data_IF_433663291468
#
_entry.id   IF_433663291468
#
_cell.length_a   1.000
_cell.length_b   1.000
_cell.length_c   1.000
_cell.angle_alpha   90.00
_cell.angle_beta   90.00
_cell.angle_gamma   90.00
#
_symmetry.space_group_name_H-M   'P 1'
#
loop_
_entity.id
_entity.type
_entity.pdbx_description
1 polymer ?
#
# COMPACT_ATOMS: atom_id res chain seq x y z
N UNK A 1 -41.67 -23.30 39.61
CA UNK A 1 -40.95 -23.47 38.42
C UNK A 1 -40.89 -21.76 37.56
N UNK A 2 -41.63 -20.82 38.12
CA UNK A 2 -41.50 -19.52 37.41
C UNK A 2 -40.21 -18.63 37.85
N UNK A 3 -39.49 -19.00 39.07
CA UNK A 3 -38.09 -18.33 38.94
C UNK A 3 -36.73 -18.66 38.04
N UNK A 4 -36.63 -19.89 37.76
CA UNK A 4 -35.50 -20.09 36.65
C UNK A 4 -35.38 -19.44 35.57
N UNK A 5 -37.08 -19.62 35.18
CA UNK A 5 -36.83 -18.61 33.43
C UNK A 5 -36.66 -17.22 33.39
N UNK A 6 -36.16 -16.40 34.43
CA UNK A 6 -35.71 -15.13 34.46
C UNK A 6 -34.11 -14.74 34.73
N UNK A 7 -33.77 -15.58 35.13
CA UNK A 7 -32.47 -15.60 35.40
C UNK A 7 -31.48 -16.04 33.98
N UNK A 8 -32.24 -16.57 32.92
CA UNK A 8 -31.63 -16.87 31.52
C UNK A 8 -31.08 -16.29 30.85
N UNK A 9 -32.45 -15.24 30.72
CA UNK A 9 -32.79 -13.71 30.02
C UNK A 9 -31.60 -12.54 30.25
N UNK A 10 -31.07 -12.58 31.29
CA UNK A 10 -30.20 -11.36 31.88
C UNK A 10 -28.79 -11.85 31.54
N UNK A 11 -28.20 -12.70 31.42
CA UNK A 11 -27.35 -13.40 30.91
C UNK A 11 -26.78 -13.29 29.40
N UNK A 12 -27.58 -12.89 28.58
CA UNK A 12 -27.59 -12.59 26.90
C UNK A 12 -27.43 -11.13 26.55
N UNK A 13 -27.27 -10.14 27.63
CA UNK A 13 -27.30 -8.66 27.43
C UNK A 13 -26.01 -8.16 27.41
N UNK A 14 -25.17 -9.28 27.69
CA UNK A 14 -23.68 -8.48 28.46
C UNK A 14 -22.24 -8.57 26.90
N UNK A 15 -23.39 -9.24 25.83
CA UNK A 15 -22.81 -9.11 25.03
C UNK A 15 -22.14 -7.90 24.57
N UNK A 16 -20.84 -7.50 25.13
CA UNK A 16 -20.21 -6.40 25.25
C UNK A 16 -20.12 -5.62 23.12
N UNK A 17 -20.36 -4.39 23.09
CA UNK A 17 -19.88 -3.96 21.80
C UNK A 17 -18.48 -3.85 21.40
N UNK A 18 -18.13 -5.25 20.73
CA UNK A 18 -16.82 -5.10 20.61
C UNK A 18 -16.84 -4.41 19.22
N UNK A 19 -16.18 -2.83 20.16
CA UNK A 19 -15.65 -1.79 19.33
C UNK A 19 -15.37 -2.70 17.83
N UNK A 20 -15.26 -2.32 16.77
CA UNK A 20 -14.46 -2.97 15.91
C UNK A 20 -13.30 -1.88 15.88
N UNK A 21 -12.24 -2.41 15.61
CA UNK A 21 -11.24 -0.95 15.49
C UNK A 21 -10.41 -1.76 14.20
N UNK A 22 -10.38 -0.68 12.98
CA UNK A 22 -9.62 -0.65 11.68
C UNK A 22 -8.14 -0.65 12.13
N UNK A 23 -7.34 -1.42 11.57
CA UNK A 23 -6.27 -1.50 11.76
C UNK A 23 -5.37 -1.03 10.58
N UNK A 24 -4.80 -0.09 10.01
CA UNK A 24 -3.99 -0.06 8.95
C UNK A 24 -2.63 0.25 9.20
N UNK A 25 -1.59 -0.83 8.79
CA UNK A 25 -0.64 -1.14 8.72
C UNK A 25 0.02 -0.37 7.37
N UNK A 26 1.51 0.58 7.72
CA UNK A 26 1.83 1.46 6.57
C UNK A 26 3.42 0.94 6.48
N UNK A 27 4.21 0.80 5.94
CA UNK A 27 5.37 0.64 5.34
C UNK A 27 5.47 1.70 4.32
N UNK A 28 6.91 2.76 4.95
CA UNK A 28 7.51 3.68 3.82
C UNK A 28 8.79 4.08 4.76
N UNK A 29 9.72 4.64 3.05
CA UNK A 29 10.29 4.87 3.42
C UNK A 29 11.32 6.50 3.72
N UNK A 30 10.90 6.26 5.13
CA UNK A 30 11.25 7.79 5.96
C UNK A 30 12.36 7.67 6.25
N UNK A 31 13.75 6.77 6.19
CA UNK A 31 14.79 7.18 6.03
C UNK A 31 15.45 6.35 4.36
N UNK A 32 16.82 6.41 4.45
CA UNK A 32 17.71 5.90 3.43
C UNK A 32 17.23 6.90 1.87
N UNK A 33 18.28 6.11 0.80
CA UNK A 33 17.74 6.91 -0.43
C UNK A 33 16.47 7.48 -0.78
N UNK A 34 15.50 7.07 -0.57
CA UNK A 34 14.20 7.36 -1.14
C UNK A 34 13.61 8.27 0.70
N UNK A 35 13.70 8.52 1.03
CA UNK A 35 13.82 9.40 2.53
C UNK A 35 12.79 10.50 1.73
N UNK A 36 13.28 11.56 0.90
CA UNK A 36 12.43 12.62 0.60
C UNK A 36 10.67 12.46 0.16
N UNK A 37 10.45 11.13 -0.23
CA UNK A 37 9.29 10.77 -0.60
C UNK A 37 8.75 10.25 0.70
N UNK A 38 9.17 9.41 1.34
CA UNK A 38 8.82 8.45 2.60
C UNK A 38 8.49 9.87 3.78
N UNK A 39 8.99 10.86 3.87
CA UNK A 39 8.88 11.68 4.90
C UNK A 39 7.59 12.81 4.12
N UNK A 40 7.42 12.87 3.31
CA UNK A 40 6.32 13.48 2.82
C UNK A 40 4.85 12.48 2.79
N UNK A 41 4.93 11.38 2.68
CA UNK A 41 3.84 10.01 3.20
C UNK A 41 3.59 9.72 4.06
N UNK A 42 4.33 9.94 5.16
CA UNK A 42 4.44 9.82 6.86
C UNK A 42 3.96 10.86 7.26
N UNK A 43 3.92 12.43 6.93
CA UNK A 43 3.32 13.57 7.18
C UNK A 43 2.32 13.59 7.04
N UNK A 44 1.51 12.80 5.68
CA UNK A 44 0.07 12.37 5.13
C UNK A 44 -0.75 11.92 6.11
N UNK A 45 0.47 10.48 6.76
CA UNK A 45 -0.40 9.93 8.20
C UNK A 45 -1.21 10.59 9.23
N UNK A 46 0.05 11.66 9.62
CA UNK A 46 -0.36 12.18 10.76
C UNK A 46 -2.36 13.11 10.35
N UNK A 47 -2.03 13.22 9.23
CA UNK A 47 -3.56 14.17 8.92
C UNK A 47 -4.74 12.90 8.94
N UNK A 48 -4.60 11.72 8.74
CA UNK A 48 -5.39 10.81 8.72
C UNK A 48 -7.07 11.07 9.59
N UNK A 49 -7.99 10.79 9.26
CA UNK A 49 -8.47 10.34 10.60
C UNK A 49 -8.91 9.23 11.60
N UNK A 50 -9.21 9.66 12.70
CA UNK A 50 -9.33 8.75 14.15
C UNK A 50 -10.24 7.60 13.93
N UNK A 51 -11.66 8.09 12.84
CA UNK A 51 -11.72 6.82 12.35
C UNK A 51 -12.18 6.58 10.92
N UNK A 52 -12.84 5.05 10.68
CA UNK A 52 -13.11 4.90 9.03
C UNK A 52 -14.48 4.11 9.10
N UNK A 53 -15.56 4.33 8.49
CA UNK A 53 -16.45 3.88 8.21
C UNK A 53 -17.11 3.83 9.66
N UNK A 54 -17.22 4.82 10.52
CA UNK A 54 -17.50 4.78 11.54
C UNK A 54 -16.99 4.31 12.40
N UNK A 55 -16.22 3.13 12.78
CA UNK A 55 -15.35 2.50 13.32
C UNK A 55 -13.80 3.67 13.87
N UNK A 56 -13.22 2.66 14.91
CA UNK A 56 -12.05 3.51 15.58
C UNK A 56 -10.80 3.15 14.74
N UNK A 57 -10.12 4.12 14.05
CA UNK A 57 -8.77 3.77 13.44
C UNK A 57 -7.72 3.95 13.88
N UNK A 58 -6.87 2.82 14.04
CA UNK A 58 -5.25 2.26 14.64
C UNK A 58 -4.51 2.87 13.24
N UNK A 59 -3.24 3.15 12.86
CA UNK A 59 -1.97 3.76 12.53
C UNK A 59 -0.70 3.25 12.97
N UNK A 60 -0.26 1.78 12.29
CA UNK A 60 1.50 1.58 12.43
C UNK A 60 1.62 1.77 11.43
N UNK A 61 2.69 2.59 11.53
CA UNK A 61 3.86 3.32 10.90
C UNK A 61 5.11 2.95 10.87
N UNK A 62 5.85 1.46 10.05
CA UNK A 62 6.98 1.48 9.68
C UNK A 62 8.19 2.31 8.89
N UNK A 63 9.12 2.46 8.88
CA UNK A 63 10.24 3.02 8.18
C UNK A 63 10.59 1.58 7.81
N UNK A 64 10.61 1.50 6.38
CA UNK A 64 11.90 0.55 5.94
C UNK A 64 12.73 1.06 5.07
N UNK A 65 13.88 2.55 5.31
CA UNK A 65 14.63 2.79 4.53
C UNK A 65 15.31 2.68 3.32
N UNK A 66 14.03 2.47 3.17
CA UNK A 66 14.65 2.11 1.10
C UNK A 66 14.41 0.83 1.15
N UNK A 67 15.11 -0.25 2.03
CA UNK A 67 15.09 -1.59 1.93
C UNK A 67 14.41 -2.47 2.15
N UNK A 68 14.50 -3.08 0.54
CA UNK A 68 13.53 -4.73 0.05
C UNK A 68 13.23 -5.18 1.57
N UNK A 69 14.14 -5.72 1.35
CA UNK A 69 14.22 -7.15 2.76
C UNK A 69 13.67 -6.21 4.14
N UNK A 70 13.60 -5.49 4.21
CA UNK A 70 13.16 -4.73 5.55
C UNK A 70 11.55 -4.28 5.06
N UNK A 71 11.36 -4.15 3.94
CA UNK A 71 9.76 -3.79 3.86
C UNK A 71 8.94 -5.14 3.91
N UNK A 72 9.77 -6.37 3.42
CA UNK A 72 9.26 -7.70 3.21
C UNK A 72 9.17 -7.97 4.91
N UNK A 73 10.32 -7.19 5.51
CA UNK A 73 9.64 -7.82 7.56
C UNK A 73 8.70 -6.86 8.05
N UNK A 74 8.66 -5.87 7.48
CA UNK A 74 7.53 -4.99 7.97
C UNK A 74 6.65 -5.61 7.61
N UNK A 75 6.47 -5.44 6.69
CA UNK A 75 5.12 -5.98 5.62
C UNK A 75 4.51 -7.36 7.06
N UNK A 76 5.59 -8.69 6.86
CA UNK A 76 5.08 -9.80 7.49
C UNK A 76 4.47 -9.60 9.66
N UNK A 77 5.46 -8.32 10.18
CA UNK A 77 4.92 -8.22 11.40
C UNK A 77 3.90 -7.47 11.08
N UNK A 78 3.36 -6.54 10.78
CA UNK A 78 2.38 -5.99 10.15
C UNK A 78 0.87 -6.86 10.14
N UNK A 79 1.32 -7.62 9.41
CA UNK A 79 -0.09 -8.68 9.18
C UNK A 79 0.16 -9.81 10.16
N UNK A 80 1.04 -10.47 10.80
CA UNK A 80 1.66 -11.81 11.57
C UNK A 80 0.63 -11.38 12.80
N UNK A 81 1.68 -9.85 13.45
CA UNK A 81 1.77 -10.03 15.11
C UNK A 81 0.76 -8.43 15.00
N UNK A 82 0.72 -8.00 14.48
CA UNK A 82 -0.27 -6.40 14.43
C UNK A 82 -1.41 -6.91 14.06
N UNK A 83 -1.85 -7.79 13.38
CA UNK A 83 -3.20 -8.18 12.93
C UNK A 83 -3.87 -6.77 11.91
N UNK A 84 -3.02 -6.00 10.68
CA UNK A 84 -3.45 -5.11 10.23
C UNK A 84 -4.93 -5.81 9.14
N UNK A 85 -5.72 -4.39 8.97
CA UNK A 85 -6.82 -4.67 8.19
C UNK A 85 -6.14 -4.46 6.54
N UNK A 86 -5.25 -3.53 6.57
CA UNK A 86 -4.99 -2.94 5.07
C UNK A 86 -3.66 -2.62 5.47
N UNK A 87 -2.72 -2.30 3.98
CA UNK A 87 -1.73 -2.09 4.10
C UNK A 87 -1.81 -0.97 3.33
N UNK A 88 -1.07 0.13 4.12
CA UNK A 88 -0.52 1.41 2.67
C UNK A 88 1.14 1.67 2.23
N UNK A 89 1.33 1.40 1.23
CA UNK A 89 2.49 1.38 1.27
C UNK A 89 3.13 0.53 0.18
N UNK A 90 4.46 -0.47 -0.08
CA UNK A 90 5.64 0.73 0.15
C UNK A 90 5.64 1.78 -0.77
N UNK A 91 6.32 2.62 -1.04
CA UNK A 91 6.40 3.95 -1.70
C UNK A 91 7.70 3.58 -2.71
N UNK A 92 8.58 2.31 -2.74
CA UNK A 92 9.22 1.89 -3.28
C UNK A 92 9.08 0.60 -4.38
N UNK A 93 9.09 1.18 -5.69
CA UNK A 93 8.11 -0.10 -6.59
C UNK A 93 9.19 -1.57 -6.60
N UNK A 94 10.48 -1.94 -5.96
CA UNK A 94 11.13 -3.16 -5.64
C UNK A 94 10.44 -3.65 -4.52
N UNK A 95 9.97 -2.73 -3.21
CA UNK A 95 9.67 -2.93 -2.35
C UNK A 95 8.17 -3.34 -2.59
N UNK A 96 7.23 -2.89 -3.00
CA UNK A 96 5.89 -2.94 -3.33
C UNK A 96 6.17 -4.80 -4.12
N UNK A 97 6.76 -4.79 -4.70
CA UNK A 97 7.14 -5.78 -5.74
C UNK A 97 7.24 -7.18 -5.06
N UNK A 98 8.14 -6.81 -4.38
CA UNK A 98 8.65 -7.95 -3.17
C UNK A 98 7.58 -8.56 -2.14
N UNK A 99 6.49 -7.97 -1.60
CA UNK A 99 5.96 -8.27 -1.20
C UNK A 99 4.35 -8.96 -1.16
N UNK A 100 4.88 -9.05 -2.50
CA UNK A 100 3.05 -9.49 -3.10
C UNK A 100 2.85 -10.80 -2.70
N UNK A 101 3.48 -11.59 -2.33
CA UNK A 101 3.04 -13.05 -2.15
C UNK A 101 3.21 -12.90 -1.03
N UNK A 102 3.45 -11.95 0.28
CA UNK A 102 2.86 -12.17 1.50
C UNK A 102 1.51 -11.46 1.53
N UNK A 103 0.99 -10.77 0.91
CA UNK A 103 -0.21 -10.33 0.56
C UNK A 103 -1.24 -11.57 0.31
N UNK A 104 -0.52 -12.44 -0.42
CA UNK A 104 -1.77 -13.42 -0.98
C UNK A 104 -1.51 -14.48 0.24
N UNK A 105 -0.21 -15.34 0.78
CA UNK A 105 -0.81 -15.80 2.27
C UNK A 105 -1.38 -15.11 3.64
N UNK A 106 -1.22 -13.91 3.31
CA UNK A 106 -2.06 -13.00 4.70
C UNK A 106 -3.58 -12.70 4.33
N UNK A 107 -3.71 -12.43 3.07
CA UNK A 107 -5.17 -12.22 2.42
C UNK A 107 -5.37 -10.37 2.45
N UNK A 108 -4.19 -9.93 3.11
CA UNK A 108 -4.27 -8.45 3.34
C UNK A 108 -3.68 -7.36 2.45
N UNK A 109 -5.42 -6.82 1.89
CA UNK A 109 -5.26 -5.35 1.05
C UNK A 109 -4.03 -4.73 1.02
N UNK A 110 -3.86 -4.23 -0.20
CA UNK A 110 -2.25 -2.81 0.01
C UNK A 110 -2.92 -2.08 -1.12
N UNK A 111 -3.10 -0.92 -0.56
CA UNK A 111 -2.71 0.31 -1.39
C UNK A 111 -1.68 0.61 -1.22
N UNK A 112 -0.81 0.50 -2.50
CA UNK A 112 0.49 1.01 -2.67
C UNK A 112 0.64 2.26 -3.32
N UNK A 113 1.64 2.94 -3.13
CA UNK A 113 2.63 4.50 -3.25
C UNK A 113 3.11 4.50 -4.19
N UNK A 114 2.96 3.90 -5.19
CA UNK A 114 4.13 3.59 -6.22
C UNK A 114 3.80 3.81 -7.91
N UNK A 115 4.38 4.38 -8.33
CA UNK A 115 3.54 4.82 -9.86
C UNK A 115 3.85 3.64 -10.87
N UNK A 116 4.47 2.67 -10.53
CA UNK A 116 4.71 1.51 -11.66
C UNK A 116 3.27 0.87 -12.01
N UNK A 117 2.79 0.67 -13.00
CA UNK A 117 1.83 -0.36 -13.36
C UNK A 117 1.97 -1.87 -13.08
N UNK A 118 3.11 -2.04 -12.86
CA UNK A 118 4.09 -3.38 -12.54
C UNK A 118 3.47 -4.25 -11.25
N UNK A 119 2.74 -3.32 -10.40
CA UNK A 119 2.47 -3.95 -9.33
C UNK A 119 1.21 -4.35 -9.27
N UNK A 120 0.48 -3.58 -9.79
CA UNK A 120 -1.24 -4.34 -10.09
C UNK A 120 -1.47 -4.58 -11.08
N UNK A 121 -0.67 -4.75 -12.45
CA UNK A 121 -0.71 -5.47 -14.05
C UNK A 121 0.16 -6.47 -13.79
N UNK A 122 -0.14 -7.99 -14.21
CA UNK A 122 -1.43 -7.94 -14.99
C UNK A 122 -2.50 -8.16 -13.75
N UNK A 123 -3.90 -8.00 -13.83
CA UNK A 123 -4.88 -8.01 -12.99
C UNK A 123 -4.59 -9.18 -12.46
N UNK A 124 -5.43 -9.68 -11.19
CA UNK A 124 -5.56 -10.84 -10.50
C UNK A 124 -4.44 -12.00 -10.95
N UNK A 125 -3.10 -11.70 -11.46
CA UNK A 125 -2.04 -12.58 -11.91
C UNK A 125 -0.80 -12.24 -10.68
N UNK A 126 -0.06 -13.03 -9.69
CA UNK A 126 1.04 -13.20 -9.01
C UNK A 126 1.13 -12.11 -7.68
N UNK A 127 -0.52 -12.34 -6.69
CA UNK A 127 -0.32 -11.73 -5.59
C UNK A 127 -0.84 -9.97 -6.41
N UNK A 128 -1.54 -9.65 -7.40
CA UNK A 128 -1.74 -8.66 -7.53
C UNK A 128 -3.50 -8.51 -7.30
N UNK A 129 -3.71 -9.37 -7.24
CA UNK A 129 -5.01 -9.41 -6.55
C UNK A 129 -5.83 -8.60 -5.30
N UNK A 130 -4.58 -8.80 -4.39
CA UNK A 130 -4.67 -8.27 -3.33
C UNK A 130 -4.01 -6.85 -3.16
N UNK A 131 -3.47 -6.51 -4.51
CA UNK A 131 -2.89 -4.87 -5.02
C UNK A 131 -3.56 -3.76 -5.43
N UNK A 132 -3.41 -2.98 -4.91
CA UNK A 132 -4.15 -1.43 -5.10
C UNK A 132 -3.09 -0.33 -5.11
N UNK A 133 -3.63 0.53 -5.68
CA UNK A 133 -2.27 1.65 -5.62
C UNK A 133 -3.11 3.40 -6.05
N UNK A 134 -2.26 3.83 -5.80
CA UNK A 134 -3.15 5.19 -5.47
C UNK A 134 -2.67 6.07 -6.78
N UNK A 135 -1.44 5.86 -7.09
CA UNK A 135 -0.63 6.91 -8.05
C UNK A 135 -1.43 6.64 -9.34
N UNK A 136 -1.92 7.11 -10.46
CA UNK A 136 -2.20 6.54 -11.73
C UNK A 136 -0.41 6.11 -12.54
N UNK A 137 -0.96 5.04 -13.62
CA UNK A 137 -0.17 3.92 -14.13
C UNK A 137 1.31 4.72 -14.63
N UNK A 138 2.33 4.56 -14.72
CA UNK A 138 3.34 5.18 -15.85
C UNK A 138 3.17 5.46 -17.33
N UNK A 139 2.31 3.99 -17.76
CA UNK A 139 2.06 4.29 -18.96
C UNK A 139 1.09 5.56 -19.39
N UNK A 140 0.38 5.69 -19.02
CA UNK A 140 -0.20 6.77 -19.24
C UNK A 140 0.32 8.67 -18.90
N UNK A 141 1.57 8.37 -18.14
CA UNK A 141 2.71 9.60 -18.05
C UNK A 141 3.31 9.63 -18.99
N UNK A 142 3.98 8.48 -19.46
CA UNK A 142 5.07 7.91 -20.58
C UNK A 142 3.94 8.79 -22.31
N UNK A 143 2.61 8.21 -22.22
CA UNK A 143 2.08 8.42 -23.42
C UNK A 143 1.62 10.06 -23.64
N UNK A 144 1.42 10.41 -22.58
CA UNK A 144 1.64 12.03 -21.85
C UNK A 144 2.47 12.61 -22.52
N UNK A 145 3.62 12.06 -22.48
CA UNK A 145 5.01 12.97 -22.68
C UNK A 145 5.00 12.59 -23.84
N UNK A 146 5.07 11.19 -24.79
CA UNK A 146 5.42 11.50 -26.03
C UNK A 146 4.77 11.93 -26.94
N UNK A 147 2.89 11.95 -26.58
CA UNK A 147 2.31 12.78 -27.19
C UNK A 147 2.61 14.48 -27.19
N UNK A 148 2.86 14.85 -26.49
CA UNK A 148 3.40 16.49 -26.45
C UNK A 148 5.19 16.47 -27.40
N UNK A 149 5.92 15.60 -26.85
CA UNK A 149 7.09 16.02 -27.84
C UNK A 149 7.18 15.74 -29.37
N UNK A 150 5.97 14.60 -29.54
CA UNK A 150 5.39 14.84 -30.90
C UNK A 150 4.91 16.01 -31.60
N UNK A 151 4.11 16.39 -30.95
CA UNK A 151 3.52 17.80 -30.99
C UNK A 151 4.44 18.96 -31.04
N UNK A 152 5.50 18.59 -30.59
CA UNK A 152 6.47 19.52 -30.25
C UNK A 152 7.66 19.49 -31.66
N UNK A 153 7.48 18.15 -32.21
CA UNK A 153 8.35 17.98 -33.48
C UNK A 153 9.71 17.38 -32.61
N UNK A 154 9.96 17.20 -31.68
CA UNK A 154 11.14 16.76 -30.87
C UNK A 154 11.65 15.56 -32.15
N UNK A 155 12.60 15.19 -32.00
CA UNK A 155 13.37 14.05 -32.60
C UNK A 155 14.43 13.20 -32.07
N UNK A 156 15.12 13.93 -31.31
CA UNK A 156 16.01 13.26 -30.15
C UNK A 156 15.30 13.19 -28.94
N UNK A 157 15.64 12.40 -27.59
CA UNK A 157 15.62 12.58 -26.68
C UNK A 157 16.31 11.59 -25.96
N UNK A 158 17.24 12.59 -24.56
CA UNK A 158 17.45 11.87 -23.79
C UNK A 158 16.87 11.50 -22.51
N UNK A 159 17.37 10.01 -22.22
CA UNK A 159 16.67 9.58 -21.25
C UNK A 159 18.36 8.97 -19.84
N UNK A 160 17.66 9.70 -18.57
CA UNK A 160 17.94 9.38 -17.61
C UNK A 160 17.01 8.75 -16.26
N UNK A 161 17.34 7.31 -15.82
CA UNK A 161 16.36 6.82 -15.03
C UNK A 161 16.95 6.45 -13.51
N UNK A 162 16.11 5.84 -12.56
CA UNK A 162 17.20 5.07 -11.65
C UNK A 162 17.82 3.25 -12.49
N UNK A 163 18.24 2.84 -11.50
CA UNK A 163 18.98 1.42 -12.47
C UNK A 163 18.41 0.53 -11.24
N UNK A 164 16.76 0.61 -11.29
CA UNK A 164 15.47 0.26 -9.89
C UNK A 164 14.60 -0.55 -11.60
N UNK A 165 13.46 -0.88 -10.26
CA UNK A 165 12.57 -2.04 -10.80
C UNK A 165 11.45 -0.70 -11.26
N UNK A 166 11.72 0.71 -10.87
CA UNK A 166 10.88 1.86 -11.26
C UNK A 166 11.26 2.33 -12.52
N UNK A 167 13.07 2.31 -12.68
CA UNK A 167 13.65 3.15 -13.85
C UNK A 167 12.91 1.87 -15.00
N UNK A 168 13.21 0.79 -14.62
CA UNK A 168 12.68 -0.18 -15.79
C UNK A 168 11.69 -0.15 -16.41
N UNK A 169 11.12 0.04 -14.90
CA UNK A 169 9.18 0.25 -15.83
C UNK A 169 9.07 1.20 -16.42
N UNK A 170 9.64 2.28 -15.90
CA UNK A 170 9.62 3.79 -16.84
C UNK A 170 9.81 3.60 -18.42
N UNK A 171 11.33 3.03 -18.55
CA UNK A 171 12.16 2.58 -19.80
C UNK A 171 10.95 1.79 -20.76
N UNK A 172 10.57 1.09 -20.00
CA UNK A 172 9.94 -0.03 -20.74
C UNK A 172 8.11 0.22 -21.23
N UNK A 173 7.51 1.40 -20.56
CA UNK A 173 6.43 2.09 -20.82
C UNK A 173 6.87 3.44 -22.06
N UNK A 174 7.99 4.15 -21.92
CA UNK A 174 8.64 5.24 -22.59
C UNK A 174 9.04 5.14 -23.54
N UNK A 175 9.90 3.51 -23.90
CA UNK A 175 10.11 3.36 -25.25
C UNK A 175 9.13 2.35 -26.25
N UNK A 176 8.02 1.56 -25.75
CA UNK A 176 7.54 1.27 -26.62
C UNK A 176 6.54 2.11 -27.58
#
# INVERSE_FOLDING_TARGET
MKKQFLSTLLAFSLAGAVNAEVVVGVTVSSTGPAAAIGIQSHNAIKLWPDTLGGEAARYIVLDDATDVSKAVRNVRKLTSEDGIDLLVGPNITAGALAILDVLVETKTPMISLVGSGSVVQPVNEGGREWAYKMSQNDNLMAQALVEDMQKRGFKTIGYIGYADAYGDSWWREFSA
#
